data_IF_538956811503
#
_entry.id   IF_538956811503
#
_cell.length_a   1.000
_cell.length_b   1.000
_cell.length_c   1.000
_cell.angle_alpha   90.00
_cell.angle_beta   90.00
_cell.angle_gamma   90.00
#
_symmetry.space_group_name_H-M   'P 1'
#
loop_
_entity.id
_entity.type
_entity.pdbx_description
1 polymer ?
#
# COMPACT_ATOMS: atom_id res chain seq x y z
N UNK A 1 0.13 -13.87 22.28
CA UNK A 1 0.15 -13.99 20.58
C UNK A 1 0.20 -12.28 19.70
N UNK A 2 0.37 -11.37 19.89
CA UNK A 2 0.51 -10.14 19.62
C UNK A 2 2.20 -9.94 18.51
N UNK A 3 3.67 -10.68 19.03
CA UNK A 3 4.87 -10.67 18.75
C UNK A 3 4.67 -11.70 17.62
N UNK A 4 4.34 -12.94 17.94
CA UNK A 4 3.94 -13.63 16.56
C UNK A 4 3.60 -13.11 15.36
N UNK A 5 1.88 -12.43 15.07
CA UNK A 5 1.16 -12.13 14.15
C UNK A 5 2.30 -11.03 13.30
N UNK A 6 2.91 -9.81 14.60
CA UNK A 6 3.92 -8.49 13.90
C UNK A 6 5.11 -9.40 12.87
N UNK A 7 6.08 -10.68 13.71
CA UNK A 7 6.52 -11.16 12.87
C UNK A 7 6.01 -11.81 11.29
N UNK A 8 5.24 -12.18 11.70
CA UNK A 8 4.69 -13.04 10.40
C UNK A 8 4.03 -11.83 9.32
N UNK A 9 3.56 -10.79 9.66
CA UNK A 9 3.31 -9.64 8.85
C UNK A 9 4.96 -8.89 8.28
N UNK A 10 5.59 -8.59 9.17
CA UNK A 10 6.70 -7.74 8.40
C UNK A 10 7.87 -8.98 7.72
N UNK A 11 7.64 -9.97 8.02
CA UNK A 11 8.28 -11.45 7.23
C UNK A 11 7.76 -11.39 5.60
N UNK A 12 6.48 -10.78 5.34
CA UNK A 12 5.33 -10.93 4.21
C UNK A 12 4.98 -12.28 3.37
N UNK A 13 5.48 -13.27 4.35
CA UNK A 13 5.09 -14.54 4.33
C UNK A 13 3.23 -14.92 3.87
N UNK A 14 2.55 -13.79 4.83
CA UNK A 14 1.53 -14.18 4.51
C UNK A 14 1.20 -13.47 3.15
N UNK A 15 0.92 -12.41 2.78
CA UNK A 15 0.91 -11.57 1.69
C UNK A 15 1.25 -12.55 0.66
N UNK A 16 2.51 -13.17 0.72
CA UNK A 16 3.26 -14.32 -0.65
C UNK A 16 2.38 -14.91 -0.68
N UNK A 17 1.65 -16.03 0.61
CA UNK A 17 0.76 -17.04 0.18
C UNK A 17 -0.89 -16.33 -0.42
N UNK A 18 -1.33 -14.76 -0.06
CA UNK A 18 -2.33 -14.69 -0.43
C UNK A 18 -2.43 -14.31 -2.08
N UNK A 19 -1.44 -14.22 -2.38
CA UNK A 19 -0.71 -13.64 -3.72
C UNK A 19 -0.80 -14.74 -4.60
N UNK A 20 -0.43 -16.01 -4.01
CA UNK A 20 0.22 -17.39 -4.92
C UNK A 20 -1.54 -18.51 -4.81
N UNK A 21 -2.51 -17.53 -3.96
CA UNK A 21 -3.44 -18.89 -3.61
C UNK A 21 -4.21 -18.81 -4.92
N UNK A 22 -4.19 -17.69 -6.30
CA UNK A 22 -5.16 -18.07 -7.48
C UNK A 22 -3.78 -18.15 -8.04
N UNK A 23 -4.34 -18.48 -9.66
CA UNK A 23 -3.82 -18.16 -10.88
C UNK A 23 -3.75 -16.88 -11.29
N UNK A 24 -2.92 -15.28 -11.00
CA UNK A 24 -2.76 -14.59 -11.67
C UNK A 24 -1.94 -14.00 -13.09
N UNK A 25 -2.42 -13.85 -13.62
CA UNK A 25 -1.86 -13.47 -15.32
C UNK A 25 -0.73 -12.27 -14.91
N UNK A 26 0.18 -12.37 -15.93
CA UNK A 26 1.28 -11.40 -15.22
C UNK A 26 1.14 -9.95 -16.19
N UNK A 27 1.28 -8.72 -14.95
CA UNK A 27 0.47 -7.60 -15.69
C UNK A 27 1.54 -6.72 -16.88
N UNK A 28 0.22 -6.55 -17.94
CA UNK A 28 0.78 -5.87 -18.98
C UNK A 28 1.66 -4.73 -19.13
N UNK A 29 2.93 -4.19 -19.46
CA UNK A 29 2.96 -2.77 -19.45
C UNK A 29 2.13 -1.33 -19.43
N UNK A 30 1.11 -1.84 -19.83
CA UNK A 30 0.26 -0.74 -19.52
C UNK A 30 -0.51 -0.19 -18.23
N UNK A 31 -0.60 -1.67 -17.91
CA UNK A 31 -1.40 -1.92 -16.19
C UNK A 31 0.06 -1.36 -15.53
N UNK A 32 1.18 -1.66 -15.62
CA UNK A 32 1.98 -1.32 -14.89
C UNK A 32 2.56 0.59 -14.80
N UNK A 33 1.93 0.71 -15.97
CA UNK A 33 2.46 2.28 -15.84
C UNK A 33 0.75 2.99 -15.47
N UNK A 34 -0.09 2.40 -15.93
CA UNK A 34 -0.99 3.42 -15.01
C UNK A 34 -1.02 2.96 -13.47
N UNK A 35 -0.43 1.64 -12.77
CA UNK A 35 -0.44 1.83 -11.44
C UNK A 35 0.92 2.74 -11.13
N UNK A 36 2.03 2.96 -11.70
CA UNK A 36 2.84 3.89 -11.31
C UNK A 36 2.30 5.55 -11.44
N UNK A 37 1.97 5.91 -12.51
CA UNK A 37 1.44 6.86 -12.69
C UNK A 37 0.37 7.26 -11.26
N UNK A 38 -0.63 6.63 -10.96
CA UNK A 38 -1.38 6.34 -9.90
C UNK A 38 -1.23 7.03 -8.33
N UNK A 39 -0.01 5.91 -8.32
CA UNK A 39 0.84 6.14 -7.14
C UNK A 39 1.92 7.09 -6.99
N UNK A 40 2.38 8.30 -7.88
CA UNK A 40 2.72 9.52 -8.03
C UNK A 40 1.66 10.44 -7.70
N UNK A 41 0.18 10.80 -8.61
CA UNK A 41 -0.04 11.30 -8.24
C UNK A 41 -1.06 11.49 -6.92
N UNK A 42 -0.90 9.87 -6.11
CA UNK A 42 -1.50 10.05 -4.35
C UNK A 42 -0.07 10.66 -3.71
N UNK A 43 1.06 10.47 -4.31
CA UNK A 43 1.65 11.10 -3.32
C UNK A 43 2.01 12.37 -3.27
N UNK A 44 1.78 13.21 -4.00
CA UNK A 44 1.22 14.86 -4.31
C UNK A 44 0.48 15.29 -4.23
N UNK A 45 -0.60 14.80 -4.12
CA UNK A 45 -1.95 14.41 -3.26
C UNK A 45 -1.84 14.70 -1.81
N UNK A 46 -1.09 13.72 -1.20
CA UNK A 46 -0.65 13.38 0.05
C UNK A 46 -0.06 14.36 0.47
N UNK A 47 1.24 15.04 -0.35
CA UNK A 47 2.10 15.85 0.06
C UNK A 47 1.25 17.18 0.15
N UNK A 48 0.40 17.55 -0.45
CA UNK A 48 0.00 18.77 -0.79
C UNK A 48 -1.22 18.87 0.48
N UNK A 49 -2.15 18.16 0.53
CA UNK A 49 -2.73 17.91 1.73
C UNK A 49 -2.03 18.30 3.06
N UNK A 50 -1.14 17.47 3.28
CA UNK A 50 0.14 17.34 4.56
C UNK A 50 -0.13 18.83 4.89
N UNK A 51 0.86 19.27 3.44
CA UNK A 51 1.01 21.04 3.23
C UNK A 51 -0.16 22.21 3.98
N UNK A 52 -0.96 21.90 3.36
CA UNK A 52 -2.08 22.91 3.93
C UNK A 52 -3.07 22.84 5.68
N UNK A 53 -2.25 21.27 5.75
CA UNK A 53 -3.29 20.70 7.08
C UNK A 53 -4.37 19.97 7.02
N UNK A 54 -5.16 20.15 6.20
CA UNK A 54 -5.77 18.96 5.45
C UNK A 54 -5.65 17.75 5.48
N UNK A 55 -5.08 17.21 6.13
CA UNK A 55 -4.83 15.77 5.83
C UNK A 55 -5.89 14.77 6.76
N UNK A 56 -6.78 14.07 6.37
CA UNK A 56 -8.14 13.41 6.80
C UNK A 56 -7.51 12.62 8.26
N UNK A 57 -8.03 12.78 9.26
CA UNK A 57 -7.45 12.12 10.53
C UNK A 57 -7.72 10.27 10.09
N UNK A 58 -8.61 10.11 9.41
CA UNK A 58 -8.52 8.64 8.69
C UNK A 58 -7.12 7.82 7.99
N UNK A 59 -6.69 9.35 7.41
CA UNK A 59 -5.35 8.58 6.51
C UNK A 59 -4.33 8.40 7.69
N UNK A 60 -4.37 9.68 8.82
CA UNK A 60 -2.99 9.11 9.55
C UNK A 60 -3.27 8.17 10.25
N UNK A 61 -4.17 7.80 10.56
CA UNK A 61 -4.60 6.66 11.86
C UNK A 61 -4.33 5.35 10.71
N UNK A 62 -4.56 4.72 9.56
CA UNK A 62 -3.98 4.13 8.48
C UNK A 62 -2.45 4.06 8.05
N UNK A 63 -1.65 4.87 8.13
CA UNK A 63 -0.12 5.00 8.28
C UNK A 63 0.08 5.51 9.40
N UNK A 64 -0.62 5.27 10.76
CA UNK A 64 0.33 5.60 12.19
C UNK A 64 0.87 4.48 12.77
N UNK A 65 2.27 4.49 13.28
CA UNK A 65 3.00 3.69 13.94
C UNK A 65 2.92 3.46 15.12
#
# INVERSE_FOLDING_TARGET
MRRVKKVWQQSGKVLQVKKTQFFAAPKSRNMRRKSALHRLAVAEKFSYLKKIGRLPEEITKKFGK
#
